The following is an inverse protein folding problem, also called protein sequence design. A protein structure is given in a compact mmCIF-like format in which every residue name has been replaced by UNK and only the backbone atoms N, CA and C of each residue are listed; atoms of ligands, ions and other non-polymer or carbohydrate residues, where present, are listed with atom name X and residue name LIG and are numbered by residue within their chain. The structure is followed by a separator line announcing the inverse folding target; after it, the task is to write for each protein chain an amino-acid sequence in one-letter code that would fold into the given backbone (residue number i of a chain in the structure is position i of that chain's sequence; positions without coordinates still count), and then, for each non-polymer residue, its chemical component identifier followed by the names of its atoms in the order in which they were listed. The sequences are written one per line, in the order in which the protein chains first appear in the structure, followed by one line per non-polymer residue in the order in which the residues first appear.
data_IF_840544326373
#
_entry.id   IF_840544326373
#
_cell.length_a   1.000
_cell.length_b   1.000
_cell.length_c   1.000
_cell.angle_alpha   90.00
_cell.angle_beta   90.00
_cell.angle_gamma   90.00
#
_symmetry.space_group_name_H-M   'P 1'
#
loop_
_entity.id
_entity.type
_entity.pdbx_description
1 polymer ?
#
# COMPACT_ATOMS: atom_id res chain seq x y z
N UNK A 1 5.77 1.49 -15.49
CA UNK A 1 5.57 -0.18 -15.66
C UNK A 1 4.29 -0.11 -14.32
N UNK A 2 3.01 -0.34 -15.22
CA UNK A 2 1.55 -0.71 -14.45
C UNK A 2 1.48 -0.93 -12.59
N UNK A 3 2.78 -1.74 -12.15
CA UNK A 3 2.83 -1.77 -10.74
C UNK A 3 3.03 -0.88 -10.06
N UNK A 4 4.05 0.13 -10.64
CA UNK A 4 4.84 1.46 -9.99
C UNK A 4 3.87 2.63 -9.50
N UNK A 5 2.74 2.48 -10.71
CA UNK A 5 1.59 3.42 -10.54
C UNK A 5 0.79 2.69 -9.52
N UNK A 6 0.59 1.32 -9.38
CA UNK A 6 -0.10 0.40 -8.08
C UNK A 6 0.69 0.71 -6.67
N UNK A 7 1.74 0.97 -6.58
CA UNK A 7 2.54 1.44 -5.65
C UNK A 7 2.73 2.81 -5.28
N UNK A 8 2.74 3.40 -6.00
CA UNK A 8 2.08 4.89 -6.07
C UNK A 8 0.95 5.37 -5.80
N UNK A 9 0.00 4.42 -6.18
CA UNK A 9 -1.52 4.58 -5.97
C UNK A 9 -1.87 3.87 -4.77
N UNK A 10 -0.93 3.39 -3.73
CA UNK A 10 -0.62 2.81 -2.61
C UNK A 10 -0.57 3.79 -1.79
N UNK A 11 0.29 5.26 -1.82
CA UNK A 11 0.62 5.86 -1.04
C UNK A 11 -0.17 7.16 -0.83
N UNK A 12 -1.74 6.92 -2.00
CA UNK A 12 -3.35 7.95 -1.70
C UNK A 12 -4.16 7.08 -1.21
N UNK A 13 -3.78 5.73 -1.63
CA UNK A 13 -4.85 4.43 -0.86
C UNK A 13 -4.61 4.09 0.64
N UNK A 14 -3.44 3.88 1.33
CA UNK A 14 -2.80 4.12 2.98
C UNK A 14 -3.81 4.95 3.93
N UNK A 15 -4.86 5.79 3.49
CA UNK A 15 -5.50 6.66 4.38
C UNK A 15 -6.81 5.69 4.84
N UNK A 16 -7.23 4.97 5.04
CA UNK A 16 -8.26 3.96 5.76
C UNK A 16 -7.48 3.84 7.24
N UNK A 17 -7.22 5.11 7.57
CA UNK A 17 -6.19 4.93 8.97
C UNK A 17 -6.58 4.28 10.27
N UNK A 18 -6.11 3.20 10.59
CA UNK A 18 -6.21 2.60 12.09
C UNK A 18 -4.98 3.72 12.65
N UNK A 19 -5.75 4.76 13.05
CA UNK A 19 -5.04 6.01 13.72
C UNK A 19 -5.20 5.07 15.03
N UNK A 20 -4.40 4.47 15.87
CA UNK A 20 -4.39 3.94 17.15
C UNK A 20 -3.88 5.73 18.19
N UNK A 21 -5.60 6.72 18.15
CA UNK A 21 -5.68 7.94 19.21
C UNK A 21 -7.11 7.44 20.06
N UNK A 22 -6.21 8.00 21.54
CA UNK A 22 -7.47 7.86 22.60
C UNK A 22 -8.10 8.85 22.70
N UNK A 23 -9.27 8.84 23.31
CA UNK A 23 -10.30 9.17 23.82
C UNK A 23 -11.52 10.10 22.66
N UNK A 24 -12.76 9.56 22.72
CA UNK A 24 -13.82 10.37 22.73
C UNK A 24 -15.07 9.50 22.52
N UNK A 25 -16.06 10.11 23.65
CA UNK A 25 -17.54 9.14 24.09
C UNK A 25 -18.31 8.99 23.21
N UNK A 26 -18.75 7.27 23.21
CA UNK A 26 -20.25 6.95 23.42
C UNK A 26 -21.15 7.41 22.11
N UNK A 27 -21.18 6.40 21.09
CA UNK A 27 -22.25 6.21 20.17
C UNK A 27 -21.44 5.79 18.76
N UNK A 28 -20.49 5.09 18.72
CA UNK A 28 -20.01 4.10 17.57
C UNK A 28 -19.63 2.47 17.92
N UNK A 29 -20.40 1.91 18.20
CA UNK A 29 -20.77 0.34 18.48
C UNK A 29 -20.90 -0.13 17.41
N UNK A 30 -21.45 0.54 16.20
CA UNK A 30 -22.03 0.19 15.45
C UNK A 30 -21.13 -0.33 14.27
N UNK A 31 -19.82 0.57 14.09
CA UNK A 31 -18.77 0.07 13.25
C UNK A 31 -17.74 -0.78 13.68
N UNK A 32 -18.01 -2.37 13.51
CA UNK A 32 -16.81 -3.17 13.88
C UNK A 32 -15.99 -2.78 13.23
N UNK A 33 -14.58 -2.01 13.50
CA UNK A 33 -13.41 -1.77 12.75
C UNK A 33 -12.93 -3.12 13.62
N UNK A 34 -11.65 -3.80 12.73
CA UNK A 34 -10.73 -4.68 12.88
C UNK A 34 -11.00 -5.97 13.61
N UNK A 35 -11.99 -6.51 14.35
CA UNK A 35 -11.97 -7.65 14.37
C UNK A 35 -12.61 -8.76 13.37
N UNK A 36 -12.59 -8.00 12.50
CA UNK A 36 -13.62 -8.58 11.12
C UNK A 36 -13.11 -9.08 10.20
N UNK A 37 -11.81 -8.51 9.80
CA UNK A 37 -11.25 -8.68 8.41
C UNK A 37 -10.61 -10.68 8.44
N UNK A 38 -10.50 -11.41 9.37
CA UNK A 38 -10.09 -12.56 9.48
C UNK A 38 -11.15 -13.25 9.16
N UNK A 39 -11.96 -13.13 10.04
CA UNK A 39 -13.72 -13.68 9.76
C UNK A 39 -14.09 -13.63 8.13
N UNK A 40 -14.52 -12.32 8.12
CA UNK A 40 -14.89 -11.91 6.44
C UNK A 40 -13.84 -12.27 5.35
N UNK A 41 -12.61 -12.59 5.52
CA UNK A 41 -11.69 -12.94 4.18
C UNK A 41 -11.66 -14.42 4.26
N UNK A 42 -11.44 -15.19 5.45
CA UNK A 42 -12.00 -16.41 5.45
C UNK A 42 -13.66 -17.27 5.05
N UNK A 43 -14.07 -16.49 5.30
CA UNK A 43 -15.65 -16.69 5.08
C UNK A 43 -16.08 -16.48 3.53
N UNK A 44 -15.03 -15.37 2.80
CA UNK A 44 -15.06 -15.35 1.34
C UNK A 44 -14.17 -16.29 0.30
N UNK A 45 -12.97 -16.01 1.03
CA UNK A 45 -12.09 -17.45 0.13
C UNK A 45 -12.29 -18.58 -0.08
N UNK A 46 -12.99 -19.11 1.43
CA UNK A 46 -13.40 -20.58 1.64
C UNK A 46 -15.06 -20.70 1.23
N UNK A 47 -15.29 -19.94 0.19
CA UNK A 47 -17.04 -19.58 -0.16
C UNK A 47 -17.84 -20.64 1.33
N UNK A 48 -17.64 -20.55 2.54
CA UNK A 48 -18.32 -21.12 3.42
C UNK A 48 -19.57 -20.29 3.92
N UNK A 49 -20.39 -21.41 3.55
CA UNK A 49 -22.00 -21.14 3.34
C UNK A 49 -22.08 -21.41 5.47
N UNK A 50 -22.80 -20.54 5.43
CA UNK A 50 -23.38 -20.20 6.87
C UNK A 50 -25.18 -20.60 7.22
N UNK A 51 -24.98 -22.02 7.98
CA UNK A 51 -26.52 -21.89 8.70
C UNK A 51 -27.38 -20.12 8.71
N UNK A 52 -28.48 -20.32 8.11
CA UNK A 52 -29.56 -19.53 7.69
C UNK A 52 -30.41 -18.74 9.10
N UNK A 53 -29.87 -17.92 9.62
CA UNK A 53 -30.31 -17.37 10.55
C UNK A 53 -31.75 -17.72 11.33
N UNK A 54 -31.91 -17.87 11.92
CA UNK A 54 -33.21 -18.46 12.98
C UNK A 54 -33.78 -17.30 13.76
N UNK A 55 -33.34 -15.80 13.64
CA UNK A 55 -33.94 -14.82 14.12
C UNK A 55 -34.38 -13.64 13.00
N UNK A 56 -34.65 -13.54 11.64
CA UNK A 56 -35.31 -13.28 10.58
C UNK A 56 -34.06 -12.54 10.15
N UNK A 57 -32.59 -12.84 10.35
CA UNK A 57 -31.53 -12.37 9.99
C UNK A 57 -31.27 -10.76 10.62
N UNK A 58 -31.71 -10.27 11.65
CA UNK A 58 -31.66 -9.08 12.55
C UNK A 58 -30.94 -8.88 13.48
N UNK A 59 -30.03 -10.13 13.58
CA UNK A 59 -29.65 -10.92 15.17
C UNK A 59 -28.66 -9.10 14.72
N UNK A 60 -28.86 -8.44 16.43
CA UNK A 60 -27.76 -7.70 16.75
C UNK A 60 -26.08 -8.17 16.87
N UNK A 61 -25.42 -7.37 15.96
CA UNK A 61 -23.47 -7.69 16.26
C UNK A 61 -22.83 -7.02 16.76
N UNK A 62 -22.72 -7.26 18.34
CA UNK A 62 -21.71 -6.61 19.38
C UNK A 62 -20.67 -7.32 19.90
N UNK A 63 -19.72 -6.90 20.43
CA UNK A 63 -18.56 -7.65 20.60
C UNK A 63 -18.63 -8.89 21.77
N UNK A 64 -19.26 -8.85 22.38
CA UNK A 64 -20.22 -10.21 23.75
C UNK A 64 -20.93 -11.78 22.35
N UNK A 65 -21.44 -10.72 22.11
CA UNK A 65 -22.63 -11.70 21.00
C UNK A 65 -22.44 -11.88 19.51
N UNK A 66 -21.11 -11.59 18.57
CA UNK A 66 -20.67 -11.28 17.11
C UNK A 66 -20.35 -12.91 17.13
N UNK A 67 -20.35 -13.97 18.01
CA UNK A 67 -20.20 -15.47 17.69
C UNK A 67 -21.56 -16.11 17.58
N UNK A 68 -22.54 -15.59 18.17
CA UNK A 68 -24.00 -16.02 17.83
C UNK A 68 -24.41 -16.45 17.14
N UNK A 69 -24.03 -15.70 15.68
CA UNK A 69 -25.23 -15.77 14.26
C UNK A 69 -24.02 -15.18 13.22
N UNK A 70 -23.35 -16.47 12.72
CA UNK A 70 -22.49 -15.69 11.66
C UNK A 70 -22.46 -15.55 10.32
N UNK A 71 -24.14 -15.88 9.44
CA UNK A 71 -24.47 -15.44 8.89
C UNK A 71 -25.16 -14.05 9.32
N UNK A 72 -26.04 -13.26 10.05
CA UNK A 72 -25.78 -12.21 10.05
C UNK A 72 -24.18 -11.45 10.55
N UNK A 73 -23.19 -11.77 11.03
CA UNK A 73 -22.02 -11.02 11.17
C UNK A 73 -21.50 -11.23 9.63
N UNK A 74 -21.51 -11.82 8.94
CA UNK A 74 -21.27 -11.80 7.38
C UNK A 74 -21.80 -10.72 6.34
N UNK A 75 -23.36 -10.94 6.93
CA UNK A 75 -24.12 -9.84 5.86
C UNK A 75 -23.91 -8.26 6.64
N UNK A 76 -23.46 -8.40 7.91
CA UNK A 76 -23.48 -6.76 8.35
C UNK A 76 -21.91 -6.45 7.64
N UNK A 77 -20.76 -7.60 7.50
CA UNK A 77 -19.68 -7.05 7.02
C UNK A 77 -19.53 -6.84 5.50
N UNK A 78 -20.66 -7.31 5.19
CA UNK A 78 -20.97 -7.04 3.17
C UNK A 78 -21.43 -5.67 3.45
N UNK A 79 -22.60 -5.21 4.00
CA UNK A 79 -23.37 -4.28 4.32
C UNK A 79 -22.37 -2.59 4.53
N UNK A 80 -20.94 -3.10 5.27
CA UNK A 80 -20.30 -2.22 5.99
C UNK A 80 -19.11 -1.84 4.58
N UNK A 81 -19.48 -2.44 3.58
CA UNK A 81 -18.66 -1.97 2.29
C UNK A 81 -17.49 -3.11 2.47
N UNK A 82 -17.30 -3.82 3.08
CA UNK A 82 -16.05 -5.07 2.99
C UNK A 82 -16.33 -5.48 1.71
N UNK A 83 -15.31 -5.60 0.45
CA UNK A 83 -15.64 -5.95 -0.90
C UNK A 83 -14.93 -6.99 -0.92
N UNK A 84 -15.05 -7.95 -1.69
CA UNK A 84 -14.55 -9.14 -1.76
C UNK A 84 -12.98 -9.04 -3.00
N UNK A 85 -13.03 -8.01 -3.65
CA UNK A 85 -12.06 -7.63 -4.70
C UNK A 85 -11.19 -6.60 -3.60
N UNK A 86 -11.64 -5.77 -2.56
CA UNK A 86 -10.25 -5.62 -2.14
C UNK A 86 -9.37 -6.21 -0.82
N UNK A 87 -9.86 -7.64 -0.98
CA UNK A 87 -9.61 -8.18 -0.04
C UNK A 87 -8.30 -9.60 -0.74
N UNK A 88 -8.14 -9.34 -2.13
CA UNK A 88 -7.14 -9.52 -2.95
C UNK A 88 -5.96 -8.52 -3.24
N UNK A 89 -6.06 -7.34 -2.95
CA UNK A 89 -5.11 -6.41 -3.01
C UNK A 89 -4.00 -6.54 -1.75
N UNK A 90 -4.51 -6.80 -0.61
CA UNK A 90 -3.76 -6.54 0.89
C UNK A 90 -2.51 -7.33 0.78
N UNK A 91 -1.83 -7.97 0.07
CA UNK A 91 -0.71 -8.87 0.28
C UNK A 91 0.33 -8.81 -1.02
N UNK A 92 1.03 -8.29 -1.26
CA UNK A 92 2.16 -8.44 -2.11
C UNK A 92 3.00 -9.41 -1.57
N UNK A 93 3.45 -10.68 -2.04
CA UNK A 93 4.22 -12.19 -1.54
C UNK A 93 5.33 -11.30 -1.14
N UNK A 94 6.23 -11.89 -0.35
CA UNK A 94 7.41 -11.16 0.24
C UNK A 94 8.14 -11.40 -0.71
N UNK A 95 8.36 -12.51 -1.53
CA UNK A 95 9.52 -12.78 -2.64
C UNK A 95 9.50 -11.46 -3.54
N UNK A 96 7.90 -11.13 -4.26
CA UNK A 96 7.32 -10.06 -5.08
C UNK A 96 7.73 -8.62 -4.61
N UNK A 97 7.72 -8.49 -3.60
CA UNK A 97 8.47 -7.25 -2.90
C UNK A 97 9.53 -6.91 -2.83
N UNK A 98 10.40 -8.07 -2.91
CA UNK A 98 11.80 -7.96 -3.03
C UNK A 98 12.51 -7.68 -4.06
N UNK A 99 11.29 -8.24 -5.19
CA UNK A 99 11.97 -8.33 -6.75
C UNK A 99 11.56 -6.67 -6.48
N UNK A 100 10.90 -6.01 -6.01
CA UNK A 100 10.56 -4.79 -6.58
C UNK A 100 11.40 -3.62 -6.07
N UNK A 101 11.68 -4.29 -5.08
CA UNK A 101 12.87 -3.12 -3.86
C UNK A 101 14.17 -3.26 -4.93
N UNK A 102 14.45 -4.47 -5.09
CA UNK A 102 15.70 -4.62 -5.62
C UNK A 102 15.46 -3.74 -7.33
N UNK A 103 14.56 -3.83 -7.68
CA UNK A 103 14.05 -3.35 -9.44
C UNK A 103 14.31 -1.55 -9.00
N UNK A 104 13.88 -1.35 -8.21
CA UNK A 104 13.95 -0.04 -7.72
C UNK A 104 15.49 0.44 -7.35
N UNK A 105 15.86 -0.37 -6.90
CA UNK A 105 17.43 0.00 -6.40
C UNK A 105 18.29 -0.07 -7.48
N UNK A 106 18.01 -0.96 -8.48
CA UNK A 106 18.71 -0.68 -9.69
C UNK A 106 18.28 0.35 -10.63
N UNK A 107 17.36 0.75 -10.86
CA UNK A 107 16.99 2.01 -11.93
C UNK A 107 17.38 3.42 -11.07
N UNK A 108 17.71 3.42 -9.89
CA UNK A 108 18.37 4.31 -9.37
C UNK A 108 19.76 4.99 -9.38
N UNK A 109 20.64 3.71 -9.07
CA UNK A 109 21.72 3.41 -9.27
C UNK A 109 22.00 3.62 -11.21
N UNK A 110 21.01 2.77 -11.59
CA UNK A 110 21.70 3.75 -13.25
C UNK A 110 21.15 5.27 -14.06
N UNK A 111 20.29 5.69 -12.84
CA UNK A 111 20.26 7.60 -13.19
C UNK A 111 21.22 7.98 -12.26
N UNK A 112 21.27 7.61 -11.43
CA UNK A 112 22.90 8.33 -10.52
C UNK A 112 24.07 7.94 -11.31
N UNK A 113 24.36 7.02 -12.32
CA UNK A 113 26.08 6.95 -12.91
C UNK A 113 25.17 7.21 -14.37
N UNK A 114 24.10 7.32 -14.90
CA UNK A 114 24.10 8.29 -16.02
C UNK A 114 23.96 9.97 -15.60
N UNK A 115 23.15 10.47 -14.46
CA UNK A 115 23.85 11.67 -14.28
C UNK A 115 25.21 11.86 -13.95
N UNK A 116 26.01 11.25 -13.24
CA UNK A 116 27.22 11.66 -12.85
C UNK A 116 28.05 11.75 -14.46
N UNK A 117 27.84 10.47 -15.87
CA UNK A 117 28.44 10.42 -16.68
C UNK A 117 28.01 11.66 -17.48
N UNK A 118 26.91 12.61 -17.99
CA UNK A 118 26.49 13.45 -17.98
C UNK A 118 27.28 14.59 -16.92
N UNK A 119 27.46 15.00 -16.27
CA UNK A 119 28.16 16.21 -15.34
C UNK A 119 29.62 15.90 -15.85
N UNK A 120 29.96 14.74 -16.18
CA UNK A 120 31.67 14.41 -16.58
C UNK A 120 31.76 15.17 -18.02
N UNK A 121 30.29 15.41 -18.74
CA UNK A 121 30.72 15.93 -20.01
C UNK A 121 30.03 17.52 -19.81
N UNK A 122 29.69 17.58 -19.01
CA UNK A 122 29.36 19.35 -19.21
C UNK A 122 30.18 20.05 -18.86
N UNK A 123 31.75 19.87 -18.70
CA UNK A 123 32.65 20.73 -18.11
C UNK A 123 33.61 20.78 -19.53
N UNK A 124 33.35 20.68 -20.63
CA UNK A 124 34.27 20.79 -21.81
C UNK A 124 34.59 22.02 -21.62
N UNK A 125 33.51 23.25 -21.48
CA UNK A 125 33.64 24.54 -21.81
C UNK A 125 34.76 24.97 -20.60
N UNK A 126 34.93 24.77 -19.69
CA UNK A 126 35.78 24.80 -18.18
C UNK A 126 37.57 24.11 -19.16
N UNK A 127 37.04 22.76 -18.98
CA UNK A 127 38.39 21.99 -19.90
C UNK A 127 39.31 22.91 -20.71
N UNK A 128 38.64 23.89 -22.11
CA UNK A 128 38.62 24.48 -23.18
C UNK A 128 39.65 25.77 -22.33
N UNK A 129 38.80 26.38 -21.64
CA UNK A 129 39.14 27.26 -20.79
C UNK A 129 40.44 27.32 -19.93
N UNK A 130 40.79 25.54 -19.36
CA UNK A 130 41.84 25.72 -18.85
C UNK A 130 42.97 25.56 -19.45
N UNK A 131 43.01 24.92 -21.38
CA UNK A 131 44.02 24.23 -21.95
C UNK A 131 44.16 25.60 -22.68
N UNK A 132 43.41 26.94 -22.97
CA UNK A 132 43.62 28.10 -23.72
C UNK A 132 44.59 28.95 -22.73
N UNK A 133 44.06 29.34 -21.29
CA UNK A 133 44.91 29.88 -20.46
C UNK A 133 46.11 29.77 -19.94
N UNK A 134 46.18 27.80 -19.94
CA UNK A 134 48.19 27.22 -19.98
C UNK A 134 48.32 27.46 -21.34
N UNK A 135 47.94 27.40 -22.34
CA UNK A 135 48.62 27.76 -23.41
C UNK A 135 49.02 29.50 -23.20
N UNK A 136 48.68 30.68 -22.93
CA UNK A 136 48.63 31.70 -23.14
C UNK A 136 49.47 31.96 -21.77
N UNK A 137 50.03 31.18 -20.97
CA UNK A 137 51.14 31.30 -19.75
C UNK A 137 52.06 31.00 -19.79
N UNK A 138 52.10 29.94 -20.75
CA UNK A 138 53.43 29.11 -20.89
C UNK A 138 53.98 29.62 -22.82
N UNK A 139 53.15 30.35 -23.07
CA UNK A 139 54.07 31.23 -24.62
C UNK A 139 54.41 32.52 -24.76
N UNK A 140 54.79 32.81 -23.71
CA UNK A 140 55.67 34.05 -22.85
C UNK A 140 56.96 33.47 -22.65
#
# INVERSE_FOLDING_TARGET
SVLVSMLEARRESSDSGCSSDDNSDVERDSNCRCDSQGFFRRSIQQKIQYRPCTKNQQCSILRINRNRCQYCRLKKCIAVGMSRDAVRFGRVPKREKARILAAMQQSSTSRAHEQAATAELDDAPRLLARVVRAHYDTCE
#
